data_IF_010300287209
#
_entry.id   IF_010300287209
#
_cell.length_a   1.000
_cell.length_b   1.000
_cell.length_c   1.000
_cell.angle_alpha   90.00
_cell.angle_beta   90.00
_cell.angle_gamma   90.00
#
_symmetry.space_group_name_H-M   'P 1'
#
loop_
_entity.id
_entity.type
_entity.pdbx_description
1 polymer ?
#
# COMPACT_ATOMS: atom_id res chain seq x y z
N UNK A 1 2.87 6.03 -15.86
CA UNK A 1 3.84 5.43 -14.78
C UNK A 1 4.32 3.99 -15.48
N UNK A 2 5.55 3.46 -15.43
CA UNK A 2 6.05 2.75 -15.81
C UNK A 2 5.73 1.25 -14.57
N UNK A 3 6.80 1.98 -13.77
CA UNK A 3 6.52 1.09 -12.02
C UNK A 3 6.41 2.23 -11.04
N UNK A 4 6.18 1.62 -9.59
CA UNK A 4 5.49 1.98 -8.81
C UNK A 4 6.82 1.65 -7.42
N UNK A 5 7.56 2.83 -7.45
CA UNK A 5 9.06 2.19 -6.67
C UNK A 5 9.10 3.47 -5.29
N UNK A 6 8.87 4.71 -5.55
CA UNK A 6 8.82 5.21 -4.46
C UNK A 6 7.46 6.28 -4.50
N UNK A 7 7.15 7.07 -3.43
CA UNK A 7 6.08 8.72 -3.49
C UNK A 7 6.81 9.31 -4.03
N UNK A 8 7.98 9.70 -4.15
CA UNK A 8 8.74 10.48 -4.74
C UNK A 8 8.48 10.73 -5.60
N UNK A 9 8.77 9.77 -6.45
CA UNK A 9 8.30 9.42 -8.34
C UNK A 9 7.00 9.83 -8.89
N UNK A 10 6.14 10.05 -7.85
CA UNK A 10 4.69 10.66 -8.76
C UNK A 10 4.61 11.80 -8.16
N UNK A 11 3.72 12.06 -9.29
CA UNK A 11 3.52 13.71 -9.55
C UNK A 11 2.00 13.82 -8.78
N UNK A 12 1.96 14.76 -8.62
CA UNK A 12 0.48 15.26 -7.81
C UNK A 12 -0.48 15.01 -8.85
N UNK A 13 -0.56 15.30 -9.82
CA UNK A 13 -1.88 14.50 -11.02
C UNK A 13 -1.75 13.12 -10.70
N UNK A 14 -0.66 12.32 -10.97
CA UNK A 14 -0.35 10.56 -10.64
C UNK A 14 -1.55 10.36 -9.41
N UNK A 15 -1.30 10.94 -8.15
CA UNK A 15 -1.92 10.98 -7.26
C UNK A 15 -3.44 11.03 -7.29
N UNK A 16 -3.68 11.99 -7.54
CA UNK A 16 -5.26 12.55 -7.72
C UNK A 16 -5.66 11.64 -9.03
N UNK A 17 -5.01 10.69 -10.63
CA UNK A 17 -5.53 10.02 -10.67
C UNK A 17 -5.55 8.86 -10.32
N UNK A 18 -4.90 7.93 -9.70
CA UNK A 18 -4.98 6.88 -8.20
C UNK A 18 -5.95 7.15 -7.95
N UNK A 19 -6.83 7.77 -7.07
CA UNK A 19 -7.34 8.31 -6.31
C UNK A 19 -8.86 8.30 -6.65
N UNK A 20 -9.36 9.05 -7.82
CA UNK A 20 -9.89 8.28 -8.82
C UNK A 20 -10.43 7.36 -9.25
N UNK A 21 -9.20 6.50 -9.81
CA UNK A 21 -9.58 5.08 -9.94
C UNK A 21 -9.56 4.41 -8.83
N UNK A 22 -9.45 4.83 -8.01
CA UNK A 22 -9.51 3.62 -6.66
C UNK A 22 -10.73 3.98 -5.93
N UNK A 23 -12.01 5.02 -6.19
CA UNK A 23 -13.19 5.28 -6.13
C UNK A 23 -13.99 4.21 -7.44
N UNK A 24 -13.23 4.12 -8.90
CA UNK A 24 -14.42 3.57 -9.23
C UNK A 24 -13.98 1.59 -8.93
N UNK A 25 -12.74 1.34 -8.08
CA UNK A 25 -12.38 0.07 -7.87
C UNK A 25 -13.20 -0.51 -6.58
N UNK A 26 -13.59 0.82 -5.76
CA UNK A 26 -14.10 0.57 -4.61
C UNK A 26 -15.97 -0.07 -5.04
N UNK A 27 -16.86 0.79 -6.16
CA UNK A 27 -17.94 0.53 -6.64
C UNK A 27 -17.62 -1.02 -7.36
N UNK A 28 -16.60 -1.08 -7.90
CA UNK A 28 -16.63 -2.64 -8.03
C UNK A 28 -16.62 -3.48 -7.40
N UNK A 29 -16.03 -3.11 -6.15
CA UNK A 29 -16.15 -3.78 -5.02
C UNK A 29 -17.10 -4.00 -4.25
N UNK A 30 -17.74 -3.73 -4.04
CA UNK A 30 -19.68 -3.44 -3.69
C UNK A 30 -20.39 -4.18 -4.37
N UNK A 31 -19.80 -4.99 -5.77
CA UNK A 31 -20.57 -5.47 -6.79
C UNK A 31 -21.19 -6.94 -6.56
N UNK A 32 -22.63 -7.59 -6.42
CA UNK A 32 -22.41 -8.80 -6.36
C UNK A 32 -21.31 -9.85 -7.51
N UNK A 33 -20.82 -9.87 -7.99
CA UNK A 33 -19.52 -9.92 -8.36
C UNK A 33 -18.64 -9.23 -8.75
N UNK A 34 -17.40 -8.99 -7.08
CA UNK A 34 -16.61 -7.73 -7.55
C UNK A 34 -15.81 -8.47 -8.58
N UNK A 35 -15.78 -8.66 -9.32
CA UNK A 35 -14.53 -9.15 -10.97
C UNK A 35 -14.77 -7.95 -12.25
N UNK A 36 -13.59 -7.85 -12.60
CA UNK A 36 -13.60 -6.86 -14.10
C UNK A 36 -12.24 -8.01 -14.82
N UNK A 37 -12.83 -7.63 -16.09
CA UNK A 37 -12.00 -8.59 -16.96
C UNK A 37 -10.38 -7.44 -17.20
N UNK A 38 -10.03 -6.66 -16.56
CA UNK A 38 -9.31 -5.35 -17.13
C UNK A 38 -7.97 -5.81 -17.33
N UNK A 39 -7.44 -7.24 -16.42
CA UNK A 39 -5.92 -7.64 -16.46
C UNK A 39 -6.26 -9.46 -17.10
N UNK A 40 -6.75 -9.80 -17.87
CA UNK A 40 -7.20 -10.96 -18.28
C UNK A 40 -6.09 -11.26 -19.19
N UNK A 41 -5.35 -12.13 -18.68
CA UNK A 41 -4.29 -12.55 -19.41
C UNK A 41 -2.84 -11.96 -19.57
N UNK A 42 -3.11 -10.95 -18.21
CA UNK A 42 -1.46 -10.63 -17.69
C UNK A 42 -1.35 -11.31 -16.32
N UNK A 43 -0.13 -11.85 -16.58
CA UNK A 43 0.55 -12.69 -15.24
C UNK A 43 1.34 -11.21 -14.41
N UNK A 44 1.09 -11.70 -13.05
CA UNK A 44 1.30 -11.21 -11.54
C UNK A 44 2.25 -11.61 -10.65
N UNK A 45 3.49 -11.67 -10.60
CA UNK A 45 4.50 -12.91 -9.63
C UNK A 45 4.69 -12.27 -8.15
N UNK A 46 4.58 -12.26 -6.93
CA UNK A 46 4.89 -11.85 -5.63
C UNK A 46 6.23 -12.60 -5.21
N UNK A 47 7.21 -11.70 -5.39
CA UNK A 47 8.70 -11.78 -4.91
C UNK A 47 8.71 -11.40 -4.00
N UNK A 48 8.33 -11.77 -2.38
CA UNK A 48 8.23 -11.50 -0.98
C UNK A 48 9.68 -12.40 -0.30
N UNK A 49 10.38 -11.63 -0.25
CA UNK A 49 11.80 -12.17 1.09
C UNK A 49 11.17 -11.90 2.35
N UNK A 50 10.67 -11.19 2.70
CA UNK A 50 10.06 -10.82 3.92
C UNK A 50 8.33 -11.01 4.04
N UNK A 51 8.18 -11.82 5.18
CA UNK A 51 7.10 -12.23 5.68
C UNK A 51 5.89 -10.76 5.98
N UNK A 52 4.75 -10.96 4.71
CA UNK A 52 3.91 -9.97 4.90
C UNK A 52 2.05 -10.26 4.78
N UNK A 53 1.44 -10.85 5.69
CA UNK A 53 0.07 -11.64 5.28
C UNK A 53 -0.80 -10.58 4.49
N UNK A 54 -1.00 -9.54 5.33
CA UNK A 54 -2.00 -8.72 4.60
C UNK A 54 -1.82 -7.95 3.28
N UNK A 55 -0.48 -7.70 3.26
CA UNK A 55 0.05 -6.82 1.67
C UNK A 55 -0.02 -8.15 0.66
N UNK A 56 0.53 -9.15 1.14
CA UNK A 56 0.19 -10.51 -0.13
C UNK A 56 -1.13 -10.59 -0.42
N UNK A 57 -2.05 -11.29 0.83
CA UNK A 57 -3.33 -11.41 0.45
C UNK A 57 -4.11 -9.93 -0.23
N UNK A 58 -4.12 -9.02 0.37
CA UNK A 58 -4.81 -7.89 -0.48
C UNK A 58 -4.01 -7.60 -1.84
N UNK A 59 -2.75 -8.15 -2.22
CA UNK A 59 -2.35 -7.83 -4.18
C UNK A 59 -2.74 -8.88 -4.79
N UNK A 60 -3.24 -10.14 -4.04
CA UNK A 60 -3.86 -11.34 -4.40
C UNK A 60 -5.40 -11.06 -4.89
N UNK A 61 -5.66 -10.51 -3.57
CA UNK A 61 -7.16 -9.69 -4.34
C UNK A 61 -7.63 -9.04 -4.88
N UNK A 62 -6.50 -8.21 -5.01
CA UNK A 62 -6.90 -6.77 -6.59
C UNK A 62 -6.32 -8.11 -7.37
N UNK A 63 -5.47 -8.50 -7.74
CA UNK A 63 -4.99 -9.49 -9.31
C UNK A 63 -5.97 -9.98 -9.40
N UNK A 64 -6.54 -10.81 -8.76
CA UNK A 64 -7.73 -12.07 -9.05
C UNK A 64 -9.09 -11.10 -9.12
N UNK A 65 -9.53 -10.20 -8.77
CA UNK A 65 -10.61 -9.07 -8.63
C UNK A 65 -10.46 -8.48 -10.60
N UNK A 66 -9.07 -8.13 -10.93
CA UNK A 66 -9.02 -7.80 -12.38
C UNK A 66 -8.62 -8.81 -13.41
N UNK A 67 -8.98 -10.05 -12.68
CA UNK A 67 -8.95 -11.32 -13.64
C UNK A 67 -7.07 -11.70 -14.11
N UNK A 68 -6.57 -10.86 -13.76
CA UNK A 68 -5.07 -11.03 -13.60
C UNK A 68 -4.67 -12.59 -13.14
N UNK A 69 -3.47 -13.71 -13.79
CA UNK A 69 -3.21 -14.72 -13.10
C UNK A 69 -2.16 -14.24 -12.62
N UNK A 70 -1.86 -15.08 -11.10
CA UNK A 70 -0.90 -14.77 -10.13
C UNK A 70 -0.39 -15.76 -9.62
N UNK A 71 1.31 -15.84 -9.50
CA UNK A 71 2.05 -16.83 -9.34
C UNK A 71 2.62 -16.34 -7.99
N UNK A 72 3.15 -17.41 -7.16
CA UNK A 72 3.81 -16.87 -6.31
C UNK A 72 4.93 -17.50 -6.18
N UNK A 73 6.00 -16.79 -5.23
CA UNK A 73 7.40 -17.24 -5.36
C UNK A 73 7.43 -17.51 -3.67
N UNK A 74 8.11 -18.94 -3.42
CA UNK A 74 8.29 -18.94 -1.61
C UNK A 74 10.13 -18.78 -1.66
N UNK A 75 10.40 -18.07 -1.06
CA UNK A 75 11.97 -18.03 -1.00
C UNK A 75 12.60 -19.47 0.01
N UNK A 76 11.61 -19.87 0.50
CA UNK A 76 11.86 -20.98 1.63
C UNK A 76 11.77 -22.60 0.92
N UNK A 77 11.25 -21.90 -0.47
CA UNK A 77 11.25 -23.35 -1.19
C UNK A 77 12.03 -23.67 -2.72
N UNK A 78 12.75 -22.36 -3.05
CA UNK A 78 13.42 -21.88 -4.21
C UNK A 78 14.64 -22.15 -4.29
N UNK A 79 15.75 -21.88 -5.40
CA UNK A 79 16.96 -22.40 -5.97
C UNK A 79 17.50 -20.96 -4.90
N UNK A 80 17.01 -20.03 -4.54
CA UNK A 80 17.40 -19.11 -3.63
C UNK A 80 18.17 -20.00 -2.62
N UNK A 81 17.65 -20.94 -1.78
CA UNK A 81 18.68 -21.56 -1.11
C UNK A 81 19.94 -22.21 -1.63
N UNK A 82 20.02 -22.73 -2.54
CA UNK A 82 21.48 -22.73 -3.33
C UNK A 82 22.22 -21.95 -3.90
N UNK A 83 21.75 -21.10 -3.18
CA UNK A 83 22.77 -19.73 -3.96
C UNK A 83 22.87 -19.10 -5.10
N UNK A 84 21.47 -19.03 -5.92
CA UNK A 84 21.00 -18.31 -7.20
C UNK A 84 20.97 -16.97 -6.15
N UNK A 85 21.72 -16.02 -6.93
CA UNK A 85 21.52 -14.74 -7.22
C UNK A 85 20.02 -14.37 -7.64
N UNK A 86 19.60 -13.47 -6.60
CA UNK A 86 18.47 -12.61 -6.99
C UNK A 86 18.31 -11.47 -8.26
N UNK A 87 19.37 -11.78 -8.85
CA UNK A 87 19.31 -11.07 -10.59
C UNK A 87 18.86 -12.30 -11.29
N UNK A 88 19.63 -13.41 -11.32
CA UNK A 88 19.28 -14.75 -12.12
C UNK A 88 17.84 -15.06 -11.34
N UNK A 89 17.36 -14.83 -10.00
CA UNK A 89 16.00 -15.25 -10.03
C UNK A 89 15.18 -14.27 -10.84
N UNK A 90 15.30 -13.12 -10.90
CA UNK A 90 14.24 -12.00 -11.57
C UNK A 90 14.61 -12.32 -13.22
N UNK A 91 15.43 -12.46 -13.84
CA UNK A 91 15.55 -13.06 -14.87
C UNK A 91 14.65 -14.57 -15.23
N UNK A 92 15.21 -15.43 -14.53
CA UNK A 92 13.89 -16.40 -14.54
C UNK A 92 12.84 -16.38 -14.99
N UNK A 93 12.20 -15.37 -13.78
CA UNK A 93 10.71 -15.17 -13.81
C UNK A 93 10.61 -14.47 -14.69
N UNK A 94 11.12 -13.80 -15.33
CA UNK A 94 10.83 -12.65 -16.86
C UNK A 94 10.62 -14.00 -17.64
N UNK A 95 11.89 -14.82 -18.26
CA UNK A 95 11.69 -15.18 -19.15
C UNK A 95 10.45 -16.73 -18.98
N UNK A 96 9.63 -16.90 -18.04
CA UNK A 96 8.14 -17.55 -17.76
C UNK A 96 7.08 -16.20 -18.57
N UNK A 97 7.77 -15.34 -18.84
CA UNK A 97 6.43 -14.08 -19.49
C UNK A 97 5.54 -13.76 -18.74
N UNK A 98 6.37 -12.79 -17.63
CA UNK A 98 5.51 -12.17 -16.03
C UNK A 98 5.43 -10.58 -16.66
N UNK A 99 3.99 -10.16 -16.95
CA UNK A 99 4.36 -8.41 -17.10
C UNK A 99 4.42 -7.92 -16.03
N UNK A 100 4.21 -8.24 -14.04
CA UNK A 100 4.27 -7.38 -13.28
C UNK A 100 4.85 -8.25 -11.91
N UNK A 101 5.40 -7.66 -11.42
CA UNK A 101 6.69 -8.15 -10.15
C UNK A 101 6.22 -7.49 -8.98
N UNK A 102 5.69 -7.62 -7.88
CA UNK A 102 5.33 -6.97 -6.68
C UNK A 102 6.84 -7.72 -5.84
N UNK A 103 7.39 -6.53 -5.18
CA UNK A 103 8.74 -7.18 -5.06
C UNK A 103 8.24 -6.37 -3.04
N UNK A 104 8.62 -7.45 -1.86
CA UNK A 104 8.92 -6.89 -1.06
C UNK A 104 10.45 -7.75 -0.44
N UNK A 105 11.38 -6.80 0.06
CA UNK A 105 12.53 -7.14 0.57
C UNK A 105 13.26 -6.56 1.83
N UNK A 106 13.85 -7.33 2.58
CA UNK A 106 14.66 -6.51 4.35
C UNK A 106 15.51 -5.54 3.89
N UNK A 107 15.79 -5.10 2.17
CA UNK A 107 16.79 -4.37 1.93
C UNK A 107 16.79 -3.39 1.24
N UNK A 108 17.31 -1.83 1.63
CA UNK A 108 16.40 -0.70 0.39
C UNK A 108 16.86 -1.02 -0.54
N UNK A 109 16.53 -0.44 -1.98
CA UNK A 109 16.49 -0.29 -3.43
C UNK A 109 16.41 -1.31 -4.18
N UNK A 110 16.34 -2.44 -3.48
CA UNK A 110 16.01 -3.60 -4.11
C UNK A 110 14.99 -3.57 -5.15
N UNK A 111 13.64 -2.74 -5.14
CA UNK A 111 12.65 -2.40 -6.03
C UNK A 111 13.19 -1.82 -7.06
N UNK A 112 14.32 -1.05 -6.95
CA UNK A 112 15.09 -0.13 -8.40
C UNK A 112 15.98 -0.74 -8.87
N UNK A 113 16.83 -1.92 -8.37
CA UNK A 113 17.65 -3.16 -8.52
C UNK A 113 17.06 -3.94 -9.85
N UNK A 114 16.02 -4.12 -9.54
CA UNK A 114 14.61 -5.18 -10.45
C UNK A 114 14.35 -4.40 -11.66
N UNK A 115 13.67 -3.08 -10.86
CA UNK A 115 13.14 -2.21 -12.13
C UNK A 115 14.27 -2.29 -13.31
N UNK A 116 15.57 -1.52 -12.87
CA UNK A 116 16.93 -1.57 -13.93
C UNK A 116 17.42 -3.36 -14.65
N UNK A 117 17.22 -4.13 -14.30
CA UNK A 117 17.19 -5.43 -14.80
C UNK A 117 16.20 -5.85 -15.64
N UNK A 118 14.98 -5.67 -15.54
CA UNK A 118 13.94 -5.58 -15.48
C UNK A 118 13.57 -5.27 -17.48
N UNK A 119 14.11 -3.43 -16.83
CA UNK A 119 13.72 -2.44 -17.95
C UNK A 119 12.39 -2.42 -18.01
N UNK A 120 11.96 -2.00 -19.39
CA UNK A 120 10.53 -1.56 -20.04
C UNK A 120 9.44 -2.91 -20.05
N UNK A 121 10.37 -4.16 -19.62
CA UNK A 121 9.20 -5.29 -20.31
C UNK A 121 8.88 -5.79 -19.32
N UNK A 122 9.05 -5.54 -18.16
CA UNK A 122 8.12 -6.16 -16.64
C UNK A 122 7.70 -4.82 -15.25
N UNK A 123 6.47 -4.48 -15.50
CA UNK A 123 6.26 -3.77 -14.24
C UNK A 123 6.73 -3.79 -12.76
N UNK A 124 7.05 -2.87 -12.41
CA UNK A 124 7.91 -3.34 -10.46
C UNK A 124 6.91 -2.45 -9.71
N UNK A 125 6.32 -3.31 -8.79
CA UNK A 125 5.82 -2.64 -7.29
C UNK A 125 6.45 -2.70 -6.42
N UNK A 126 6.94 -1.56 -5.43
CA UNK A 126 7.09 -1.63 -4.22
C UNK A 126 6.39 -2.21 -2.84
N UNK A 127 6.59 -3.20 -2.77
CA UNK A 127 5.91 -3.34 -2.07
C UNK A 127 6.16 -3.43 -0.39
N UNK A 128 7.41 -2.54 -0.40
CA UNK A 128 7.92 -2.39 0.78
C UNK A 128 9.61 -2.80 0.99
N UNK A 129 10.31 -2.22 1.16
CA UNK A 129 11.91 -2.02 0.91
C UNK A 129 12.65 -1.95 2.21
N UNK A 130 13.26 -2.86 3.19
CA UNK A 130 13.94 -2.81 4.38
C UNK A 130 13.38 -1.64 5.08
N UNK A 131 13.85 -0.07 5.82
CA UNK A 131 13.27 0.73 6.19
C UNK A 131 13.03 1.52 5.17
N UNK A 132 12.99 2.28 3.85
CA UNK A 132 12.63 2.70 3.55
C UNK A 132 11.90 3.25 2.72
N UNK A 133 10.97 2.70 2.05
CA UNK A 133 9.47 2.58 1.59
C UNK A 133 8.61 1.70 1.30
N UNK A 134 7.00 2.06 1.35
CA UNK A 134 6.02 1.03 1.18
C UNK A 134 5.05 1.92 0.65
N UNK A 135 5.01 2.37 -0.76
CA UNK A 135 4.66 3.18 -1.28
C UNK A 135 2.64 3.01 -1.36
N UNK A 136 2.27 2.06 -1.93
CA UNK A 136 0.81 1.25 -1.25
C UNK A 136 0.13 1.41 -0.05
N UNK A 137 0.77 1.29 0.51
CA UNK A 137 0.44 1.74 2.10
C UNK A 137 0.28 2.92 2.18
N UNK A 138 1.15 3.95 1.70
CA UNK A 138 0.66 5.29 2.28
C UNK A 138 -0.10 5.68 0.79
N UNK A 139 0.17 5.32 -0.19
CA UNK A 139 -1.44 5.47 -0.95
C UNK A 139 -2.78 5.25 -0.28
N UNK A 140 -2.87 3.90 0.68
CA UNK A 140 -3.99 3.31 0.55
C UNK A 140 -4.25 4.29 2.06
N UNK A 141 -3.30 4.60 2.41
CA UNK A 141 -3.67 5.37 3.79
C UNK A 141 -4.13 7.16 3.35
N UNK A 142 -3.46 7.57 2.35
CA UNK A 142 -4.13 8.73 1.66
C UNK A 142 -5.45 8.57 1.56
N UNK A 143 -5.91 7.45 0.98
CA UNK A 143 -7.12 7.13 -0.14
C UNK A 143 -8.15 7.33 1.80
N UNK A 144 -8.20 6.31 2.71
CA UNK A 144 -8.78 6.40 3.66
C UNK A 144 -8.97 7.33 4.23
N UNK A 145 -8.14 8.18 4.48
CA UNK A 145 -8.09 9.60 4.87
C UNK A 145 -9.31 10.66 4.34
N UNK A 146 -8.72 10.20 2.52
CA UNK A 146 -9.76 11.30 1.37
C UNK A 146 -11.55 10.88 1.98
N UNK A 147 -11.09 9.77 1.84
CA UNK A 147 -12.43 8.77 1.94
C UNK A 147 -13.53 9.21 3.50
N UNK A 148 -12.92 9.53 4.32
CA UNK A 148 -13.65 9.68 5.52
C UNK A 148 -13.69 11.20 5.85
N UNK A 149 -12.18 12.09 4.92
CA UNK A 149 -12.35 13.47 5.45
C UNK A 149 -12.73 14.15 4.38
N UNK A 150 -12.97 13.76 3.24
CA UNK A 150 -13.00 14.84 1.97
C UNK A 150 -11.83 14.87 0.95
N UNK A 151 -10.65 15.62 1.85
CA UNK A 151 -9.36 16.34 1.27
C UNK A 151 -8.42 16.08 2.71
N UNK A 152 -6.77 15.48 2.19
CA UNK A 152 -6.10 15.57 3.21
C UNK A 152 -5.37 17.43 3.00
N UNK A 153 -5.91 18.07 2.35
CA UNK A 153 -5.61 19.69 2.35
C UNK A 153 -6.11 20.25 3.69
N UNK A 154 -4.71 20.89 4.47
CA UNK A 154 -5.00 21.49 5.51
C UNK A 154 -4.91 20.64 6.71
N UNK A 155 -5.04 19.06 6.72
CA UNK A 155 -5.44 18.43 7.88
C UNK A 155 -4.18 18.29 8.56
N UNK A 156 -4.12 18.06 10.27
CA UNK A 156 -3.04 18.13 10.95
C UNK A 156 -3.29 16.26 11.16
N UNK A 157 -1.81 15.77 10.62
CA UNK A 157 -1.57 14.53 10.82
C UNK A 157 -0.47 14.31 12.17
N UNK A 158 -0.75 13.81 13.08
CA UNK A 158 0.10 13.46 13.82
C UNK A 158 1.03 11.80 13.44
N UNK A 159 1.83 11.53 12.60
CA UNK A 159 2.57 10.24 13.07
C UNK A 159 4.08 9.85 14.36
N UNK A 160 2.79 9.17 15.30
CA UNK A 160 2.86 8.66 16.44
C UNK A 160 3.58 6.82 16.36
N UNK A 161 5.27 7.19 17.20
CA UNK A 161 5.92 5.55 17.91
C UNK A 161 7.11 6.12 16.88
N UNK A 162 7.56 4.56 16.28
CA UNK A 162 8.39 4.57 15.79
C UNK A 162 8.49 4.41 14.44
N UNK A 163 9.27 5.84 14.25
CA UNK A 163 9.95 6.41 12.72
C UNK A 163 11.04 5.86 12.35
N UNK A 164 12.04 5.98 13.57
CA UNK A 164 12.99 5.32 12.88
C UNK A 164 12.87 4.30 12.02
N UNK A 165 12.64 3.05 12.92
CA UNK A 165 12.06 1.94 11.66
C UNK A 165 11.25 1.64 10.72
N UNK A 166 10.39 2.56 10.63
CA UNK A 166 8.94 2.79 9.91
C UNK A 166 9.33 3.03 8.26
N UNK A 167 9.33 2.54 7.55
CA UNK A 167 9.64 1.97 6.05
C UNK A 167 7.90 3.12 5.66
N UNK A 168 6.78 2.83 6.86
CA UNK A 168 5.83 2.87 6.47
C UNK A 168 5.87 4.94 6.81
N UNK A 169 6.37 5.26 7.80
CA UNK A 169 6.20 6.93 8.25
C UNK A 169 7.22 7.35 7.19
N UNK A 170 7.89 6.95 6.06
CA UNK A 170 8.48 7.85 5.41
C UNK A 170 7.75 8.00 4.15
N UNK A 171 7.24 6.72 3.72
CA UNK A 171 6.16 6.83 2.61
C UNK A 171 4.81 7.94 3.04
N UNK A 172 4.22 7.92 4.03
CA UNK A 172 3.58 8.55 4.54
C UNK A 172 3.52 10.12 4.45
N UNK A 173 4.79 10.66 4.81
CA UNK A 173 4.97 11.82 5.36
C UNK A 173 5.59 12.07 3.49
N UNK A 174 5.49 11.78 2.57
CA UNK A 174 6.08 12.24 1.80
C UNK A 174 4.68 12.24 0.76
N UNK A 175 3.62 11.42 1.45
CA UNK A 175 2.31 11.17 0.53
C UNK A 175 1.19 12.26 1.00
N UNK A 176 1.31 12.33 2.07
CA UNK A 176 0.32 13.73 3.11
C UNK A 176 0.70 14.71 2.80
N UNK A 177 1.90 14.93 2.58
CA UNK A 177 2.68 16.66 2.40
C UNK A 177 2.64 16.91 1.18
N UNK A 178 2.62 15.95 0.30
CA UNK A 178 2.12 15.95 -1.06
C UNK A 178 0.98 16.85 -1.17
N UNK A 179 -0.27 16.27 -0.60
CA UNK A 179 -1.49 16.47 -1.01
C UNK A 179 -1.90 17.51 0.10
N UNK A 180 -1.14 18.23 0.81
CA UNK A 180 -1.60 19.19 1.49
C UNK A 180 -1.58 19.28 2.78
N UNK A 181 -1.10 18.35 3.62
CA UNK A 181 -1.59 17.71 5.02
C UNK A 181 0.02 18.33 6.03
N UNK A 182 -0.58 18.88 7.01
CA UNK A 182 0.18 19.40 7.64
C UNK A 182 0.96 17.98 8.82
N UNK A 183 2.55 17.26 8.47
CA UNK A 183 2.69 16.57 9.43
C UNK A 183 3.70 17.05 10.78
N UNK A 184 3.12 15.46 11.67
CA UNK A 184 3.82 16.31 12.95
C UNK A 184 4.43 14.50 13.20
N UNK A 185 5.70 14.34 13.39
CA UNK A 185 6.43 13.49 14.10
C UNK A 185 5.86 13.17 15.19
N UNK A 186 5.37 12.28 16.11
CA UNK A 186 5.31 12.66 17.91
C UNK A 186 5.94 11.49 18.02
N UNK A 187 7.72 11.41 18.72
CA UNK A 187 8.32 10.40 19.41
C UNK A 187 8.92 10.20 20.06
N UNK A 188 9.74 9.73 21.15
CA UNK A 188 11.03 9.88 21.99
C UNK A 188 12.29 10.19 21.12
N UNK A 189 12.91 10.55 21.14
CA UNK A 189 14.34 10.84 20.63
C UNK A 189 15.36 9.83 19.75
N UNK A 190 14.95 9.22 20.71
CA UNK A 190 15.68 8.06 20.21
C UNK A 190 14.90 6.78 19.07
N UNK A 191 13.88 7.14 19.15
CA UNK A 191 12.98 6.85 17.76
C UNK A 191 12.37 7.48 16.86
N UNK A 192 13.34 8.21 16.57
CA UNK A 192 13.51 9.54 15.24
C UNK A 192 14.40 9.23 14.55
N UNK A 193 14.27 9.29 13.08
CA UNK A 193 15.97 9.32 12.55
C UNK A 193 17.07 9.93 12.87
N UNK A 194 17.94 9.74 12.47
CA UNK A 194 19.07 10.95 12.58
C UNK A 194 19.35 12.18 12.09
N UNK A 195 18.93 11.81 11.13
CA UNK A 195 18.22 13.15 10.39
C UNK A 195 16.93 13.61 9.76
N UNK A 196 16.05 14.62 9.97
CA UNK A 196 14.89 14.97 9.17
C UNK A 196 15.07 16.07 8.13
N UNK A 197 16.18 15.86 7.41
CA UNK A 197 16.71 16.95 6.60
C UNK A 197 15.89 17.16 5.44
N UNK A 198 15.23 17.54 4.66
CA UNK A 198 13.87 17.39 3.43
C UNK A 198 13.24 16.70 4.23
N UNK A 199 12.33 16.31 5.26
CA UNK A 199 11.50 16.28 5.27
C UNK A 199 10.57 17.50 5.56
N UNK A 200 9.08 17.84 5.31
CA UNK A 200 8.70 19.14 5.24
C UNK A 200 7.54 18.66 6.94
N UNK A 201 8.38 18.43 7.91
CA UNK A 201 7.50 17.85 9.05
C UNK A 201 8.17 19.05 10.39
N UNK A 202 6.83 18.46 11.15
CA UNK A 202 7.09 19.13 12.81
C UNK A 202 7.65 18.04 13.53
N UNK A 203 8.11 18.08 14.88
CA UNK A 203 8.78 17.28 15.24
C UNK A 203 8.21 17.66 17.08
N UNK A 204 7.17 16.70 17.73
CA UNK A 204 7.37 16.84 19.10
C UNK A 204 7.74 15.31 19.73
N UNK A 205 8.14 15.60 20.68
CA UNK A 205 8.35 14.62 22.09
C UNK A 205 7.44 14.82 23.31
N UNK A 206 6.21 15.54 22.98
CA UNK A 206 4.49 15.18 23.89
C UNK A 206 3.56 15.02 23.09
N UNK A 207 3.33 13.71 23.36
CA UNK A 207 2.10 13.47 22.61
C UNK A 207 0.59 14.14 23.06
N UNK A 208 0.96 14.39 24.34
CA UNK A 208 -0.25 14.44 25.08
C UNK A 208 -1.27 16.42 24.77
N UNK A 209 0.75 17.04 23.99
CA UNK A 209 0.53 18.49 24.01
C UNK A 209 0.30 18.09 22.26
N UNK A 210 0.28 17.80 21.55
CA UNK A 210 0.26 17.37 20.20
C UNK A 210 -1.78 16.87 19.95
N UNK A 211 -2.15 15.97 20.48
CA UNK A 211 -2.96 15.09 20.28
C UNK A 211 -4.33 16.24 20.06
N UNK A 212 -4.61 17.46 21.13
CA UNK A 212 -5.94 18.16 20.85
C UNK A 212 -6.00 18.87 19.29
N UNK A 213 -4.63 18.86 18.80
CA UNK A 213 -4.94 19.93 17.37
C UNK A 213 -5.11 18.79 16.04
N UNK A 214 -5.19 17.29 16.35
CA UNK A 214 -4.79 16.84 15.63
C UNK A 214 -6.08 16.20 14.79
N UNK A 215 -6.20 16.52 13.75
CA UNK A 215 -7.20 15.91 13.03
C UNK A 215 -7.09 13.95 12.90
N UNK A 216 -5.82 13.63 12.31
CA UNK A 216 -5.38 12.29 12.11
C UNK A 216 -4.40 11.82 13.58
N UNK A 217 -4.79 10.80 14.03
CA UNK A 217 -3.79 10.25 15.11
C UNK A 217 -3.22 8.56 13.97
N UNK A 218 -2.00 8.81 13.84
CA UNK A 218 -1.28 7.55 12.44
C UNK A 218 -0.56 6.84 13.51
N UNK A 219 -0.73 6.09 14.46
CA UNK A 219 0.10 5.12 14.68
C UNK A 219 0.97 4.44 13.81
N UNK A 220 1.85 4.09 14.67
CA UNK A 220 3.00 3.22 14.33
C UNK A 220 3.51 2.09 15.40
N UNK A 221 3.20 0.93 14.58
CA UNK A 221 3.83 -0.42 15.56
C UNK A 221 5.03 -0.20 16.14
N UNK A 222 5.66 -0.56 17.27
CA UNK A 222 7.21 -1.01 17.81
C UNK A 222 7.38 -1.36 17.04
N UNK A 223 8.69 -1.75 16.53
CA UNK A 223 8.91 -2.73 15.86
C UNK A 223 10.24 -3.28 16.35
N UNK A 224 10.33 -4.38 17.37
CA UNK A 224 11.05 -4.28 18.70
C UNK A 224 12.01 -5.71 17.58
N UNK A 225 11.36 -6.08 16.45
CA UNK A 225 12.03 -7.49 15.99
C UNK A 225 13.12 -6.58 15.02
N UNK A 226 13.52 -5.12 14.83
CA UNK A 226 14.03 -4.77 14.13
C UNK A 226 14.84 -3.76 14.97
N UNK A 227 14.95 -3.67 16.69
CA UNK A 227 15.67 -2.99 17.08
C UNK A 227 17.17 -3.89 17.46
N UNK A 228 18.46 -3.11 16.99
CA UNK A 228 19.30 -4.09 18.04
C UNK A 228 20.22 -3.34 19.12
N UNK A 229 19.58 -2.05 19.66
CA UNK A 229 19.28 -1.14 20.70
C UNK A 229 18.54 -0.94 21.64
N UNK A 230 18.66 -0.93 22.62
CA UNK A 230 17.54 -0.49 23.97
C UNK A 230 17.13 1.04 23.90
N UNK A 231 16.37 1.08 22.49
CA UNK A 231 16.04 2.36 22.22
C UNK A 231 14.91 3.55 23.05
N UNK A 232 13.88 2.34 23.88
CA UNK A 232 13.48 2.80 24.93
C UNK A 232 13.21 1.94 26.06
N UNK A 233 13.34 2.50 27.68
CA UNK A 233 13.91 2.16 28.99
C UNK A 233 12.49 0.93 28.96
N UNK A 234 11.35 0.90 28.77
CA UNK A 234 10.88 -0.21 29.29
C UNK A 234 9.62 -0.17 28.16
N UNK A 235 8.97 -1.18 28.06
CA UNK A 235 7.22 -0.90 26.74
C UNK A 235 6.59 0.23 27.78
N UNK A 236 6.31 -0.43 29.10
CA UNK A 236 5.54 0.27 29.84
C UNK A 236 5.73 1.57 30.09
N UNK A 237 6.97 2.43 30.17
CA UNK A 237 6.89 3.76 30.07
C UNK A 237 6.65 4.16 28.49
N UNK A 238 6.92 3.60 27.63
CA UNK A 238 6.78 3.71 26.01
C UNK A 238 5.31 4.08 25.74
N UNK A 239 4.34 2.82 26.38
CA UNK A 239 3.02 3.01 26.35
C UNK A 239 2.41 4.06 27.54
N UNK A 240 3.04 4.12 28.62
CA UNK A 240 2.36 6.10 29.14
C UNK A 240 2.54 6.83 28.69
N UNK A 241 3.59 7.01 27.79
CA UNK A 241 4.03 8.59 27.46
C UNK A 241 3.51 8.47 25.94
N UNK A 242 3.56 7.08 24.95
CA UNK A 242 3.29 7.79 23.67
C UNK A 242 1.81 6.29 23.17
N UNK A 243 1.39 5.54 24.22
CA UNK A 243 0.20 4.69 24.05
C UNK A 243 -0.91 5.67 23.81
N UNK A 244 -1.69 5.40 22.82
CA UNK A 244 -3.23 6.04 22.73
C UNK A 244 -4.00 5.22 23.01
N UNK A 245 -4.86 5.57 24.36
CA UNK A 245 -6.23 5.18 25.41
C UNK A 245 -7.16 6.04 25.10
N UNK A 246 -8.09 5.63 25.81
CA UNK A 246 -9.72 6.25 25.89
C UNK A 246 -9.13 7.76 26.31
N UNK A 247 -8.58 7.90 27.14
CA UNK A 247 -8.70 8.87 27.98
C UNK A 247 -8.08 10.19 27.12
N UNK A 248 -6.89 9.81 26.29
CA UNK A 248 -6.27 10.08 25.50
C UNK A 248 -6.82 10.69 24.12
N UNK A 249 -7.93 9.67 23.52
CA UNK A 249 -8.83 10.06 22.50
C UNK A 249 -10.02 10.91 22.85
N UNK A 250 -10.12 11.02 24.11
CA UNK A 250 -11.22 11.57 24.87
C UNK A 250 -10.85 13.62 24.26
N UNK A 251 -9.64 13.73 24.43
CA UNK A 251 -8.76 15.07 24.66
C UNK A 251 -8.73 15.03 22.87
N UNK A 252 -9.01 14.39 21.72
CA UNK A 252 -9.01 14.77 20.39
C UNK A 252 -9.96 15.41 19.81
N UNK A 253 -10.14 16.30 18.88
CA UNK A 253 -10.99 16.89 17.97
C UNK A 253 -12.02 15.42 18.25
N UNK A 254 -13.63 15.67 18.12
CA UNK A 254 -14.53 14.86 17.46
C UNK A 254 -14.86 13.90 16.48
N UNK A 255 -14.22 14.26 15.64
CA UNK A 255 -14.08 13.78 14.07
C UNK A 255 -12.95 13.59 13.71
N UNK A 256 -11.60 13.42 14.79
CA UNK A 256 -10.42 12.95 14.59
C UNK A 256 -10.56 11.55 14.07
N UNK A 257 -9.48 11.01 13.30
CA UNK A 257 -9.39 9.79 12.99
C UNK A 257 -8.21 9.20 13.44
N UNK A 258 -8.41 7.59 14.02
CA UNK A 258 -7.64 6.61 14.30
C UNK A 258 -7.09 5.80 13.47
N UNK A 259 -5.76 6.11 12.88
CA UNK A 259 -5.23 5.39 12.21
C UNK A 259 -3.92 4.01 12.37
N UNK A 260 -4.01 3.04 11.79
CA UNK A 260 -2.82 1.98 12.11
C UNK A 260 -2.47 1.18 10.96
N UNK A 261 -0.89 1.08 10.52
CA UNK A 261 -0.57 0.26 8.98
C UNK A 261 -0.72 -1.36 9.42
N UNK A 262 -1.13 -1.97 11.00
CA UNK A 262 -0.80 -2.85 11.14
C UNK A 262 0.62 -3.78 11.19
N UNK A 263 0.65 -5.01 11.86
CA UNK A 263 -0.41 -5.54 12.58
C UNK A 263 -0.09 -4.67 14.26
N UNK A 264 -1.28 -4.26 14.71
CA UNK A 264 -1.37 -3.39 16.35
C UNK A 264 -0.72 -4.58 17.17
N UNK A 265 0.33 -4.37 18.24
CA UNK A 265 0.34 -4.30 19.56
C UNK A 265 -0.63 -3.87 20.42
N UNK A 266 -2.01 -4.11 20.71
CA UNK A 266 -3.01 -3.81 21.10
C UNK A 266 -2.60 -4.39 23.07
N UNK A 267 -2.51 -2.88 23.75
CA UNK A 267 -1.72 -2.42 24.75
C UNK A 267 -0.32 -1.69 24.25
N UNK A 268 0.44 -1.94 23.66
CA UNK A 268 1.65 -0.98 23.46
C UNK A 268 1.13 0.57 22.96
N UNK A 269 1.18 0.60 21.57
CA UNK A 269 0.83 2.07 20.99
C UNK A 269 0.00 2.40 20.99
N UNK A 270 -1.51 1.13 21.23
CA UNK A 270 -3.00 1.48 21.46
C UNK A 270 -3.65 0.62 21.95
N UNK A 271 -4.41 1.09 22.35
CA UNK A 271 -5.34 0.18 23.93
C UNK A 271 -6.49 -0.57 22.67
N UNK A 272 -6.58 -1.76 23.73
CA UNK A 272 -7.76 -2.42 22.79
C UNK A 272 -8.93 -1.98 22.24
N UNK A 273 -9.70 -1.28 23.24
CA UNK A 273 -10.74 -0.42 23.34
C UNK A 273 -11.07 0.62 22.49
N UNK A 274 -9.63 1.04 21.80
CA UNK A 274 -9.39 2.05 21.16
C UNK A 274 -9.35 1.38 19.89
N UNK A 275 -9.08 0.53 19.74
CA UNK A 275 -8.97 0.34 17.91
C UNK A 275 -10.16 -0.15 18.02
N UNK A 276 -10.76 -0.31 18.62
CA UNK A 276 -12.42 -1.04 18.08
C UNK A 276 -13.42 0.06 17.99
N UNK A 277 -12.58 1.33 18.74
CA UNK A 277 -13.81 2.47 18.25
C UNK A 277 -14.42 2.97 16.85
N UNK A 278 -15.45 3.65 16.64
CA UNK A 278 -16.49 3.99 15.47
C UNK A 278 -15.05 5.17 14.51
N UNK A 279 -14.16 5.89 15.53
CA UNK A 279 -13.37 6.88 14.80
C UNK A 279 -11.88 6.25 14.01
N UNK A 280 -11.93 4.64 14.83
CA UNK A 280 -10.45 3.85 14.26
C UNK A 280 -10.84 3.06 12.79
N UNK A 281 -10.22 4.16 11.58
CA UNK A 281 -10.29 3.68 10.35
C UNK A 281 -9.61 2.62 9.64
N UNK A 282 -9.02 1.58 10.88
CA UNK A 282 -8.03 0.69 10.44
C UNK A 282 -8.35 -0.57 9.28
N UNK A 283 -9.70 -1.10 10.38
CA UNK A 283 -10.36 -2.01 9.22
C UNK A 283 -10.97 -1.22 7.30
N UNK A 284 -11.14 -0.02 7.76
CA UNK A 284 -11.31 0.81 6.19
C UNK A 284 -9.83 0.76 5.29
N UNK A 285 -8.67 0.85 6.19
CA UNK A 285 -7.26 0.87 5.23
C UNK A 285 -7.20 -0.69 4.86
N UNK A 286 -8.05 -1.40 5.78
CA UNK A 286 -7.61 -3.02 4.91
C UNK A 286 -8.27 -3.19 3.43
N UNK A 287 -9.89 -2.61 3.76
CA UNK A 287 -10.60 -2.87 2.87
C UNK A 287 -10.40 -1.74 1.59
N UNK A 288 -10.00 -0.42 1.49
CA UNK A 288 -9.55 0.35 0.77
C UNK A 288 -8.05 -0.35 0.13
N UNK A 289 -7.35 -0.52 0.91
CA UNK A 289 -6.08 -1.54 0.56
C UNK A 289 -6.30 -2.44 -0.67
N UNK A 290 -7.30 -3.10 -0.62
CA UNK A 290 -7.48 -3.69 -2.14
C UNK A 290 -7.83 -3.18 -3.54
N UNK A 291 -8.71 -2.07 -3.21
CA UNK A 291 -8.98 -0.89 -4.09
C UNK A 291 -7.96 -0.11 -4.72
N UNK A 292 -7.50 0.32 -3.72
CA UNK A 292 -5.85 0.80 -4.09
C UNK A 292 -4.90 0.13 -4.70
N UNK A 293 -5.14 -1.42 -4.72
CA UNK A 293 -3.86 -1.81 -4.59
C UNK A 293 -4.41 -2.37 -6.48
N UNK A 294 -6.11 -2.75 -6.82
CA UNK A 294 -6.73 -2.42 -8.12
C UNK A 294 -5.87 -1.53 -8.54
N UNK A 295 -6.42 -0.18 -8.68
CA UNK A 295 -5.87 0.78 -9.35
C UNK A 295 -4.37 1.07 -9.77
N UNK A 296 -3.31 0.70 -9.06
CA UNK A 296 -2.26 0.76 -8.77
C UNK A 296 -2.14 -0.61 -9.94
N UNK A 297 -2.21 -1.87 -9.68
CA UNK A 297 -1.89 -3.13 -10.78
C UNK A 297 -2.91 -2.35 -12.29
N UNK A 298 -4.49 -2.03 -12.50
CA UNK A 298 -4.49 -1.56 -13.53
C UNK A 298 -3.74 -0.51 -14.39
N UNK A 299 -2.84 0.93 -13.72
CA UNK A 299 -2.11 1.71 -14.35
C UNK A 299 -1.62 1.37 -14.70
N UNK A 300 -0.68 0.35 -13.95
CA UNK A 300 1.01 -0.44 -14.58
C UNK A 300 0.54 -1.52 -15.47
N UNK A 301 -0.24 -2.23 -15.39
CA UNK A 301 -0.80 -3.49 -16.66
C UNK A 301 -1.46 -3.22 -17.96
N UNK A 302 -2.76 -2.26 -17.17
CA UNK A 302 -3.76 -2.14 -18.04
C UNK A 302 -3.58 -1.05 -19.19
N UNK A 303 -4.22 -2.38 -20.84
CA UNK A 303 -4.55 -1.02 -22.42
C UNK A 303 -5.44 0.22 -21.63
N UNK A 304 -4.84 1.14 -21.74
CA UNK A 304 -5.47 2.55 -22.18
C UNK A 304 -6.12 2.96 -20.64
N UNK A 305 -5.29 3.66 -20.01
CA UNK A 305 -6.34 4.31 -18.85
C UNK A 305 -7.41 5.15 -19.03
N UNK A 306 -7.60 5.80 -20.40
CA UNK A 306 -8.69 6.97 -20.60
C UNK A 306 -9.70 5.82 -20.47
N UNK A 307 -10.40 4.58 -21.45
CA UNK A 307 -11.40 3.88 -21.81
C UNK A 307 -12.87 3.64 -20.11
N UNK A 308 -11.40 3.84 -18.90
CA UNK A 308 -12.45 3.24 -18.01
C UNK A 308 -12.77 4.65 -16.94
N UNK A 309 -12.33 5.81 -17.04
CA UNK A 309 -12.29 7.02 -16.71
C UNK A 309 -13.54 8.02 -17.85
N UNK A 310 -13.70 7.67 -18.41
CA UNK A 310 -14.54 8.24 -19.58
C UNK A 310 -16.02 7.37 -20.18
N UNK A 311 -16.07 6.04 -19.17
CA UNK A 311 -17.27 5.70 -19.59
C UNK A 311 -17.99 5.83 -18.29
N UNK A 312 -19.07 6.86 -18.30
CA UNK A 312 -20.20 6.96 -17.18
C UNK A 312 -20.96 5.27 -16.76
N UNK A 313 -21.57 5.29 -15.51
CA UNK A 313 -22.43 4.25 -14.85
C UNK A 313 -22.51 3.48 -16.12
N UNK A 314 -22.84 3.52 -17.28
CA UNK A 314 -24.16 2.96 -18.04
C UNK A 314 -23.24 1.88 -19.49
N UNK A 315 -21.74 1.74 -19.58
CA UNK A 315 -21.30 0.64 -19.85
C UNK A 315 -21.06 -0.87 -19.55
N UNK A 316 -22.26 -1.72 -19.92
CA UNK A 316 -22.24 -3.37 -19.67
C UNK A 316 -21.44 -4.00 -20.96
N UNK A 317 -20.34 -4.19 -20.27
CA UNK A 317 -19.04 -4.50 -20.79
C UNK A 317 -19.48 -5.69 -21.33
N UNK A 318 -20.29 -6.68 -21.22
CA UNK A 318 -20.80 -7.99 -21.52
C UNK A 318 -21.04 -8.24 -23.03
N UNK A 319 -21.21 -7.34 -24.11
CA UNK A 319 -22.26 -7.57 -24.50
C UNK A 319 -21.29 -7.32 -26.15
N UNK A 320 -19.91 -7.13 -25.86
CA UNK A 320 -18.65 -6.69 -27.23
C UNK A 320 -17.80 -7.85 -27.59
N UNK A 321 -17.43 -9.20 -27.11
CA UNK A 321 -16.72 -10.26 -27.32
C UNK A 321 -17.05 -11.28 -27.43
N UNK A 322 -18.15 -11.06 -28.19
CA UNK A 322 -18.59 -12.22 -29.77
C UNK A 322 -17.89 -12.22 -30.83
N UNK A 323 -16.14 -12.04 -30.98
CA UNK A 323 -15.80 -12.04 -32.15
C UNK A 323 -16.19 -13.82 -32.78
N UNK A 324 -16.90 -13.56 -33.49
CA UNK A 324 -17.22 -15.09 -34.03
C UNK A 324 -15.84 -16.05 -34.80
N UNK A 325 -15.31 -17.10 -34.46
CA UNK A 325 -14.85 -18.07 -35.27
C UNK A 325 -15.20 -18.44 -35.71
N UNK A 326 -14.98 -18.22 -37.36
CA UNK A 326 -15.93 -19.15 -38.24
C UNK A 326 -15.81 -20.73 -37.98
N UNK A 327 -16.56 -21.58 -37.93
CA UNK A 327 -16.79 -22.85 -37.67
C UNK A 327 -16.57 -23.60 -39.71
N UNK A 328 -15.44 -24.31 -39.26
CA UNK A 328 -15.53 -24.47 -40.96
C UNK A 328 -16.45 -25.77 -41.21
N UNK A 329 -17.21 -25.31 -42.38
CA UNK A 329 -18.61 -26.54 -43.18
C UNK A 329 -17.75 -27.49 -43.37
N UNK A 330 -18.30 -28.87 -43.17
CA UNK A 330 -18.16 -30.07 -43.96
C UNK A 330 -18.34 -29.70 -45.38
N UNK A 331 -17.18 -29.89 -46.26
CA UNK A 331 -16.84 -30.25 -47.43
C UNK A 331 -18.53 -31.15 -47.99
N UNK A 332 -18.81 -30.80 -48.81
CA UNK A 332 -19.99 -31.99 -49.17
C UNK A 332 -19.32 -33.61 -50.49
N UNK A 333 -20.02 -34.48 -49.28
CA UNK A 333 -19.73 -35.45 -50.44
C UNK A 333 -20.62 -35.48 -51.22
N UNK A 334 -20.01 -35.49 -52.48
CA UNK A 334 -20.67 -35.94 -54.01
C UNK A 334 -20.24 -37.38 -54.54
N UNK A 335 -20.77 -38.26 -54.87
CA UNK A 335 -20.62 -39.79 -55.54
C UNK A 335 -19.53 -39.76 -55.80
#
# INVERSE_FOLDING_TARGET
>A
MKHLLSIADLAPSDLDQLMRLTDRFVEVSQRQIPKVPALRGKNVVWLFYEDSTRTRLSFEAAAKRLSADTMTFSVGSSSVKKGESLRDTVLTIEAMGVDGVVVRHGSAGVPWQIARWLGDRVSVVNAGDGWHEHPTQALLDCYTIRDARGSLEGLRIGIIGDVKHSRVARSDVLAFTALGAEVTLVAPPTLLPPSLDGWPVRVSHDLDAVLPDLDVAYLLRMQRERMTEHLVPTLREYTARYGLTLRRVDAMCDDALVMHPGPMNRGVEISAEVADLPRSVIIDQVRNGVAVRMAVLYLLLGAGVDRVLDTGPDVDTAGDLAVGVPVPQPEGATR
#
